data_IF_709131407648
#
_entry.id   IF_709131407648
#
_cell.length_a   1.000
_cell.length_b   1.000
_cell.length_c   1.000
_cell.angle_alpha   90.00
_cell.angle_beta   90.00
_cell.angle_gamma   90.00
#
_symmetry.space_group_name_H-M   'P 1'
#
loop_
_entity.id
_entity.type
_entity.pdbx_description
1 polymer ?
#
# COMPACT_ATOMS: atom_id res chain seq x y z
N UNK A 1 25.46 7.37 10.35
CA UNK A 1 24.26 9.11 9.89
C UNK A 1 23.51 8.57 8.26
N UNK A 2 24.36 7.88 7.26
CA UNK A 2 23.50 6.81 6.21
C UNK A 2 22.69 6.27 6.13
N UNK A 3 22.35 5.31 7.26
CA UNK A 3 21.30 4.58 7.38
C UNK A 3 20.08 5.48 7.34
N UNK A 4 20.24 6.23 8.55
CA UNK A 4 19.60 7.39 8.87
C UNK A 4 18.78 8.12 7.72
N UNK A 5 19.46 8.80 7.13
CA UNK A 5 19.11 9.26 6.17
C UNK A 5 18.41 8.95 5.23
N UNK A 6 19.11 7.78 4.66
CA UNK A 6 18.27 6.34 3.63
C UNK A 6 16.83 5.95 4.36
N UNK A 7 16.47 5.79 5.34
CA UNK A 7 15.76 5.29 6.39
C UNK A 7 14.06 6.85 6.40
N UNK A 8 14.53 7.87 6.68
CA UNK A 8 13.80 9.08 6.32
C UNK A 8 13.60 9.10 4.78
N UNK A 9 14.69 9.37 4.09
CA UNK A 9 14.12 9.76 2.84
C UNK A 9 13.05 8.19 1.58
N UNK A 10 13.39 7.46 1.97
CA UNK A 10 12.66 6.61 1.73
C UNK A 10 11.26 6.41 2.29
N UNK A 11 10.96 6.21 3.64
CA UNK A 11 9.72 6.95 4.39
C UNK A 11 8.31 8.05 4.16
N UNK A 12 9.49 9.00 3.92
CA UNK A 12 9.42 10.53 3.07
C UNK A 12 8.22 9.96 1.77
N UNK A 13 9.22 9.08 0.71
CA UNK A 13 8.76 9.41 -0.40
C UNK A 13 7.75 8.02 -0.64
N UNK A 14 7.51 7.59 0.15
CA UNK A 14 6.68 6.25 0.53
C UNK A 14 5.38 6.83 0.78
N UNK A 15 5.44 7.93 1.77
CA UNK A 15 4.03 8.79 2.40
C UNK A 15 4.05 9.59 1.15
N UNK A 16 4.52 10.07 0.16
CA UNK A 16 4.25 10.70 -0.83
C UNK A 16 3.46 9.71 -1.69
N UNK A 17 3.82 8.75 -1.84
CA UNK A 17 2.94 7.29 -2.70
C UNK A 17 1.78 6.95 -2.08
N UNK A 18 1.73 7.16 -0.52
CA UNK A 18 0.51 5.97 0.18
C UNK A 18 -0.54 7.33 0.22
N UNK A 19 0.03 8.84 0.37
CA UNK A 19 -1.16 9.46 0.58
C UNK A 19 -2.57 9.88 -0.26
N UNK A 20 -1.78 9.91 -1.65
CA UNK A 20 -2.66 9.50 -2.69
C UNK A 20 -3.29 8.37 -2.98
N UNK A 21 -2.85 7.63 -2.94
CA UNK A 21 -3.17 5.68 -2.74
C UNK A 21 -4.14 6.12 -1.88
N UNK A 22 -4.27 6.23 -0.68
CA UNK A 22 -5.59 6.19 0.34
C UNK A 22 -6.43 7.12 -0.02
N UNK A 23 -6.25 8.56 -0.36
CA UNK A 23 -7.19 9.23 -1.15
C UNK A 23 -8.11 8.74 -1.96
N UNK A 24 -7.83 7.77 -2.87
CA UNK A 24 -7.96 7.64 -4.62
C UNK A 24 -9.63 7.39 -4.19
N UNK A 25 -9.95 5.99 -3.55
CA UNK A 25 -10.77 5.16 -3.33
C UNK A 25 -12.33 6.21 -2.85
N UNK A 26 -11.95 7.25 -1.91
CA UNK A 26 -12.72 8.41 -1.50
C UNK A 26 -12.93 9.42 -2.29
N UNK A 27 -12.41 10.05 -2.91
CA UNK A 27 -12.69 11.07 -3.70
C UNK A 27 -12.78 10.19 -5.39
N UNK A 28 -12.62 9.10 -6.08
CA UNK A 28 -13.70 8.12 -6.78
C UNK A 28 -14.81 8.47 -6.34
N UNK A 29 -15.40 7.79 -4.85
CA UNK A 29 -16.77 7.93 -4.79
C UNK A 29 -17.81 9.17 -4.89
N UNK A 30 -16.86 10.11 -4.29
CA UNK A 30 -17.60 11.58 -4.68
C UNK A 30 -17.47 11.91 -6.12
N UNK A 31 -16.32 11.64 -7.05
CA UNK A 31 -16.41 12.10 -8.01
C UNK A 31 -18.02 11.39 -9.18
N UNK A 32 -18.09 9.74 -8.48
CA UNK A 32 -18.79 9.45 -9.49
C UNK A 32 -20.13 9.68 -9.08
N UNK A 33 -20.43 10.03 -8.09
CA UNK A 33 -21.62 10.84 -7.40
C UNK A 33 -22.10 12.14 -7.77
N UNK A 34 -20.61 13.24 -8.00
CA UNK A 34 -20.95 14.57 -7.74
C UNK A 34 -20.51 15.21 -9.23
N UNK A 35 -20.45 14.59 -9.96
CA UNK A 35 -19.35 14.74 -10.94
C UNK A 35 -20.10 13.97 -12.05
N UNK A 36 -20.42 12.91 -12.58
CA UNK A 36 -20.77 11.90 -12.92
C UNK A 36 -22.89 11.60 -13.19
N UNK A 37 -23.12 12.06 -11.80
CA UNK A 37 -24.21 12.27 -11.37
C UNK A 37 -25.07 10.72 -11.46
N UNK A 38 -24.08 9.77 -10.99
CA UNK A 38 -24.24 8.55 -10.37
C UNK A 38 -25.07 8.49 -8.78
N UNK A 39 -25.42 7.08 -9.11
CA UNK A 39 -25.86 6.35 -7.83
C UNK A 39 -24.56 5.85 -6.50
N UNK A 40 -24.54 5.55 -5.68
CA UNK A 40 -23.53 5.10 -4.92
C UNK A 40 -23.55 3.46 -5.33
N UNK A 41 -24.57 2.60 -5.35
CA UNK A 41 -24.02 1.62 -6.04
C UNK A 41 -22.65 1.69 -7.11
N UNK A 42 -22.91 2.53 -7.71
CA UNK A 42 -21.42 2.49 -8.75
C UNK A 42 -20.69 3.31 -8.60
N UNK A 43 -20.78 4.16 -7.78
CA UNK A 43 -19.60 4.61 -6.62
C UNK A 43 -18.66 3.57 -5.94
N UNK A 44 -19.64 2.46 -5.37
CA UNK A 44 -19.25 1.53 -4.56
C UNK A 44 -18.65 0.09 -5.33
N UNK A 45 -18.99 -0.14 -6.68
CA UNK A 45 -18.96 -0.47 -7.81
C UNK A 45 -16.94 -0.42 -8.43
N UNK A 46 -16.90 0.96 -8.27
CA UNK A 46 -15.73 1.70 -8.86
C UNK A 46 -14.57 0.59 -7.73
N UNK A 47 -15.06 1.39 -6.51
CA UNK A 47 -14.18 1.15 -5.17
C UNK A 47 -13.51 -0.60 -5.36
N UNK A 48 -14.90 -1.22 -5.85
CA UNK A 48 -14.53 -2.80 -5.22
C UNK A 48 -13.92 -3.49 -6.35
N UNK A 49 -14.24 -2.97 -7.55
CA UNK A 49 -12.86 -2.90 -9.41
C UNK A 49 -11.05 -2.55 -8.35
N UNK A 50 -11.06 -1.79 -8.00
CA UNK A 50 -9.83 -1.50 -8.02
C UNK A 50 -9.02 -2.33 -6.93
N UNK A 51 -10.37 -2.68 -5.69
CA UNK A 51 -9.95 -3.58 -4.29
C UNK A 51 -9.73 -4.95 -4.88
N UNK A 52 -10.32 -5.80 -6.22
CA UNK A 52 -10.41 -7.03 -6.71
C UNK A 52 -9.21 -7.22 -7.08
N UNK A 53 -9.05 -6.02 -8.21
CA UNK A 53 -7.63 -5.84 -8.89
C UNK A 53 -6.46 -5.86 -8.33
N UNK A 54 -6.60 -4.98 -7.04
CA UNK A 54 -5.25 -4.90 -6.29
C UNK A 54 -5.38 -6.20 -5.17
N UNK A 55 -5.91 -6.73 -5.13
CA UNK A 55 -5.80 -8.08 -4.20
C UNK A 55 -5.55 -9.51 -5.37
N UNK A 56 -6.13 -9.31 -6.68
CA UNK A 56 -5.63 -10.43 -7.59
C UNK A 56 -3.95 -9.76 -7.93
N UNK A 57 -3.64 -8.65 -8.46
CA UNK A 57 -2.43 -8.48 -8.53
C UNK A 57 -1.58 -8.41 -7.40
N UNK A 58 -1.58 -8.47 -6.13
CA UNK A 58 -0.70 -8.33 -4.99
C UNK A 58 0.44 -9.51 -5.11
N UNK A 59 -0.19 -10.60 -4.79
CA UNK A 59 0.98 -12.15 -4.69
C UNK A 59 1.54 -11.84 -6.07
N UNK A 60 1.24 -11.77 -7.21
CA UNK A 60 2.07 -11.56 -8.29
C UNK A 60 3.41 -10.20 -8.42
N UNK A 61 2.42 -9.28 -7.69
CA UNK A 61 3.32 -8.21 -7.76
C UNK A 61 4.45 -8.08 -6.74
N UNK A 62 4.36 -8.50 -5.78
CA UNK A 62 5.07 -9.76 -4.69
C UNK A 62 6.21 -10.11 -5.09
N UNK A 63 6.28 -10.85 -5.89
CA UNK A 63 6.97 -12.18 -6.23
C UNK A 63 7.81 -11.14 -7.53
N UNK A 64 7.18 -10.26 -8.18
CA UNK A 64 8.27 -9.50 -8.98
C UNK A 64 9.17 -8.83 -8.45
N UNK A 65 8.86 -7.94 -7.42
CA UNK A 65 9.52 -7.24 -6.94
C UNK A 65 11.43 -8.04 -6.44
N UNK A 66 10.43 -9.27 -5.87
CA UNK A 66 11.78 -10.16 -5.55
C UNK A 66 12.44 -10.75 -6.59
N UNK A 67 11.85 -11.00 -7.84
CA UNK A 67 12.75 -11.49 -8.46
C UNK A 67 13.61 -10.65 -9.62
N UNK A 68 13.63 -9.39 -9.73
CA UNK A 68 13.46 -8.35 -11.09
C UNK A 68 13.83 -7.40 -10.30
N UNK A 69 13.60 -6.81 -8.73
CA UNK A 69 14.50 -5.64 -8.53
C UNK A 69 13.22 -4.56 -8.11
N UNK A 70 13.26 -3.56 -7.60
CA UNK A 70 12.81 -2.50 -7.38
C UNK A 70 12.36 -1.81 -8.82
N UNK A 71 13.28 -1.40 -9.97
CA UNK A 71 13.21 -0.01 -10.63
C UNK A 71 12.35 -0.79 -11.71
N UNK A 72 12.46 -2.23 -12.36
CA UNK A 72 11.99 -3.32 -13.32
C UNK A 72 10.41 -3.11 -13.16
N UNK A 73 10.19 -3.40 -11.52
CA UNK A 73 8.64 -3.92 -11.14
C UNK A 73 8.12 -2.26 -11.31
N UNK A 74 8.72 -0.90 -10.35
CA UNK A 74 8.53 0.22 -10.29
C UNK A 74 7.54 0.83 -11.87
N UNK A 75 8.41 0.46 -12.87
CA UNK A 75 8.82 1.74 -13.87
C UNK A 75 7.20 0.97 -14.37
N UNK A 76 6.50 -0.26 -14.77
CA UNK A 76 5.21 -0.17 -15.46
C UNK A 76 3.91 0.13 -14.13
N UNK A 77 4.38 0.26 -13.65
CA UNK A 77 3.47 0.80 -12.22
C UNK A 77 3.12 2.11 -12.61
N UNK A 78 4.54 2.87 -12.79
CA UNK A 78 4.76 4.54 -12.88
C UNK A 78 3.30 4.50 -14.53
N UNK A 79 3.58 3.91 -15.32
CA UNK A 79 3.47 4.90 -16.71
C UNK A 79 1.91 4.40 -16.36
N UNK A 80 1.87 3.17 -16.32
CA UNK A 80 -0.21 2.39 -15.96
C UNK A 80 -0.92 3.30 -14.99
N UNK A 81 -0.42 3.12 -13.73
CA UNK A 81 -1.25 4.39 -12.65
C UNK A 81 -1.36 5.73 -13.58
N UNK A 82 -0.12 6.20 -13.71
CA UNK A 82 -0.61 7.61 -13.95
C UNK A 82 -0.96 7.53 -15.34
N UNK A 83 -1.21 7.25 -16.42
CA UNK A 83 -2.21 7.08 -17.45
C UNK A 83 -3.31 6.83 -16.79
N UNK A 84 -3.74 5.78 -15.45
CA UNK A 84 -5.12 5.66 -15.83
C UNK A 84 -5.40 6.32 -14.81
N UNK A 85 -5.11 7.15 -13.34
CA UNK A 85 -5.33 8.08 -13.04
C UNK A 85 -5.13 9.78 -13.28
N UNK A 86 -4.48 9.68 -14.36
CA UNK A 86 -4.19 10.86 -15.34
C UNK A 86 -5.85 10.94 -16.22
N UNK A 87 -6.13 10.07 -16.47
CA UNK A 87 -7.14 9.75 -17.84
C UNK A 87 -8.54 9.48 -17.13
N UNK A 88 -8.89 8.87 -16.22
CA UNK A 88 -9.93 8.55 -15.66
C UNK A 88 -11.15 9.16 -15.07
N UNK A 89 -10.64 10.29 -15.06
CA UNK A 89 -11.79 11.28 -13.98
C UNK A 89 -12.10 12.27 -15.14
N UNK A 90 -11.52 12.19 -16.44
CA UNK A 90 -12.38 12.70 -17.52
C UNK A 90 -12.62 11.97 -18.58
N UNK A 91 -13.12 11.01 -18.32
CA UNK A 91 -13.79 10.19 -19.29
C UNK A 91 -14.80 9.46 -18.67
N UNK A 92 -16.18 8.60 -19.44
CA UNK A 92 -17.32 8.05 -18.78
C UNK A 92 -17.24 7.25 -17.97
N UNK A 93 -18.60 6.77 -17.52
CA UNK A 93 -18.38 5.66 -15.97
C UNK A 93 -17.62 4.50 -16.30
N UNK A 94 -17.94 3.88 -18.03
CA UNK A 94 -17.18 3.20 -18.35
C UNK A 94 -15.99 2.38 -18.84
N UNK A 95 -15.45 3.12 -19.06
CA UNK A 95 -13.58 3.89 -20.05
C UNK A 95 -13.08 4.05 -18.03
N UNK A 96 -13.98 4.92 -17.23
CA UNK A 96 -13.10 4.93 -15.69
C UNK A 96 -12.93 3.46 -15.15
N UNK A 97 -13.60 2.76 -15.46
CA UNK A 97 -14.18 1.65 -14.06
C UNK A 97 -12.83 0.45 -15.16
N UNK A 98 -12.71 0.36 -16.29
CA UNK A 98 -11.59 -0.14 -16.93
C UNK A 98 -10.53 0.31 -17.18
N UNK A 99 -10.16 1.80 -16.41
CA UNK A 99 -8.80 2.26 -15.94
C UNK A 99 -8.46 2.30 -14.64
N UNK A 100 -9.73 1.66 -13.94
CA UNK A 100 -9.67 1.66 -12.67
C UNK A 100 -9.02 0.72 -12.40
N UNK A 101 -9.76 -0.53 -13.44
CA UNK A 101 -9.35 -2.18 -12.90
C UNK A 101 -7.80 -1.94 -13.32
N UNK A 102 -7.11 -1.19 -14.49
CA UNK A 102 -6.02 -1.71 -15.00
C UNK A 102 -4.87 -0.70 -13.53
N UNK A 103 -5.29 0.53 -13.45
CA UNK A 103 -4.39 1.26 -11.78
C UNK A 103 -4.29 0.17 -11.02
N UNK A 104 -5.54 -0.70 -10.78
CA UNK A 104 -5.56 -1.35 -9.60
C UNK A 104 -4.72 -2.53 -9.94
N UNK A 105 -5.01 -3.23 -10.79
CA UNK A 105 -4.14 -4.27 -11.31
C UNK A 105 -2.12 -3.70 -11.46
N UNK A 106 -2.02 -2.65 -11.32
CA UNK A 106 -0.97 -1.80 -11.84
C UNK A 106 0.02 -1.28 -10.44
N UNK A 107 -1.25 -1.04 -9.46
CA UNK A 107 -0.95 -0.52 -8.34
C UNK A 107 0.74 -0.60 -7.65
N UNK A 108 1.00 0.23 -7.09
CA UNK A 108 2.02 0.63 -6.56
C UNK A 108 2.28 -0.69 -5.23
N UNK A 109 3.20 -1.08 -5.14
CA UNK A 109 3.35 -2.37 -3.55
C UNK A 109 4.08 -1.74 -2.73
N UNK A 110 3.02 -0.45 -2.42
CA UNK A 110 3.09 0.23 -0.95
C UNK A 110 3.95 0.04 0.31
N UNK A 111 3.35 -1.55 0.36
CA UNK A 111 3.71 -1.91 1.93
C UNK A 111 5.00 -3.06 1.64
N UNK A 112 5.40 -3.11 0.55
CA UNK A 112 6.32 -4.70 0.33
C UNK A 112 8.10 -3.10 -0.17
N UNK A 113 7.93 -2.80 -0.72
CA UNK A 113 8.66 -1.70 -0.92
C UNK A 113 10.06 -0.97 0.24
N UNK A 114 9.27 -0.22 0.60
CA UNK A 114 9.40 0.29 2.35
C UNK A 114 10.04 -0.61 3.54
N UNK A 115 9.18 -1.42 3.34
CA UNK A 115 9.73 -2.44 4.71
C UNK A 115 10.71 -3.34 4.18
N UNK A 116 11.13 -3.49 2.82
CA UNK A 116 11.90 -4.67 2.24
C UNK A 116 13.04 -3.43 2.66
N UNK A 117 13.59 -2.15 1.96
CA UNK A 117 14.21 -1.29 2.41
C UNK A 117 14.41 -1.08 3.46
N UNK A 118 13.55 -0.89 4.71
CA UNK A 118 13.74 -1.03 5.91
C UNK A 118 14.98 -1.94 6.75
N UNK A 119 14.45 -3.17 6.17
CA UNK A 119 15.06 -4.38 6.34
C UNK A 119 16.66 -4.42 6.40
N UNK A 120 16.61 -3.88 4.97
CA UNK A 120 18.16 -3.88 4.36
C UNK A 120 19.04 -2.69 4.91
N UNK A 121 18.53 -1.95 5.44
CA UNK A 121 19.09 -0.95 5.97
C UNK A 121 19.95 -0.81 7.45
N UNK A 122 18.86 -1.72 7.80
CA UNK A 122 18.76 -1.02 9.46
C UNK A 122 19.64 -2.57 10.51
N UNK A 123 20.38 -2.86 10.98
CA UNK A 123 20.59 -3.68 11.40
C UNK A 123 19.73 -4.76 12.48
N UNK A 124 19.81 -5.60 12.27
CA UNK A 124 18.94 -6.69 13.31
C UNK A 124 17.97 -5.98 14.27
N UNK A 125 19.18 -5.54 15.35
CA UNK A 125 18.63 -5.40 16.60
C UNK A 125 17.72 -4.40 16.66
N UNK A 126 17.66 -3.17 15.36
CA UNK A 126 17.09 -1.78 15.29
C UNK A 126 15.57 -2.03 14.47
N UNK A 127 15.81 -3.41 13.59
CA UNK A 127 14.70 -3.85 12.88
C UNK A 127 12.93 -3.02 13.19
N UNK A 128 12.82 -3.44 14.23
CA UNK A 128 11.53 -3.93 14.98
C UNK A 128 11.01 -2.19 15.08
N UNK A 129 11.93 -1.49 15.19
CA UNK A 129 11.58 0.10 16.09
C UNK A 129 11.87 0.82 14.23
N UNK A 130 12.32 0.25 13.21
CA UNK A 130 12.24 0.39 12.15
C UNK A 130 10.74 0.42 11.09
N UNK A 131 10.08 -0.74 11.67
CA UNK A 131 9.02 -1.09 11.43
C UNK A 131 7.78 -0.68 12.00
N UNK A 132 8.24 -0.24 13.39
CA UNK A 132 7.36 0.59 13.79
C UNK A 132 6.75 2.00 13.62
N UNK A 133 8.22 2.48 13.42
CA UNK A 133 8.08 3.56 12.30
C UNK A 133 7.26 3.64 11.35
N UNK A 134 7.55 2.55 10.14
CA UNK A 134 6.44 2.64 8.90
C UNK A 134 5.44 2.31 9.24
N UNK A 135 4.84 2.30 10.58
CA UNK A 135 3.58 1.62 10.94
C UNK A 135 2.93 2.98 11.13
N UNK A 136 3.71 3.53 11.79
CA UNK A 136 3.06 5.13 12.41
C UNK A 136 2.98 5.91 11.00
N UNK A 137 3.73 5.72 9.95
CA UNK A 137 3.71 6.85 9.20
C UNK A 137 3.06 6.29 8.09
N UNK A 138 2.36 5.16 7.98
CA UNK A 138 1.24 4.20 7.18
C UNK A 138 -0.41 4.91 7.81
N UNK A 139 -0.45 5.25 9.21
CA UNK A 139 -1.57 5.58 9.74
C UNK A 139 -1.39 7.30 9.35
N UNK A 140 -0.88 7.94 9.79
CA UNK A 140 -0.39 9.26 9.09
C UNK A 140 -0.90 9.12 7.94
N UNK A 141 -0.47 8.82 7.04
CA UNK A 141 -0.50 8.71 5.41
C UNK A 141 -1.93 8.62 5.55
N UNK A 142 -3.11 7.71 5.99
CA UNK A 142 -4.40 6.76 6.26
C UNK A 142 -4.79 8.29 6.83
N UNK A 143 -4.50 9.20 7.66
CA UNK A 143 -5.63 9.94 8.54
C UNK A 143 -5.43 11.28 7.25
N UNK A 144 -4.26 11.41 7.21
CA UNK A 144 -4.19 13.00 6.75
C UNK A 144 -4.63 12.82 4.74
N UNK A 145 -4.82 11.49 4.01
CA UNK A 145 -4.83 11.66 2.77
C UNK A 145 -6.26 11.90 2.45
N UNK A 146 -6.73 11.17 2.85
CA UNK A 146 -8.81 11.14 2.66
C UNK A 146 -8.97 12.60 2.88
N UNK A 147 -8.64 12.94 3.85
CA UNK A 147 -8.95 14.67 4.43
C UNK A 147 -8.43 15.68 3.69
N UNK A 148 -7.01 15.52 3.03
CA UNK A 148 -6.90 16.53 2.11
C UNK A 148 -6.98 16.54 1.00
N UNK A 149 -7.14 15.19 0.45
CA UNK A 149 -8.02 15.00 -0.47
C UNK A 149 -9.61 15.22 -0.83
N UNK A 150 -9.97 15.20 -0.07
CA UNK A 150 -12.14 15.63 0.33
C UNK A 150 -11.66 17.32 0.25
N UNK A 151 -10.65 18.19 0.91
CA UNK A 151 -10.52 19.40 0.93
C UNK A 151 -10.44 19.87 -0.84
N UNK A 152 -9.42 18.64 -1.36
CA UNK A 152 -9.16 19.61 -2.74
C UNK A 152 -9.91 19.24 -3.09
N UNK A 153 -11.05 18.07 -3.08
CA UNK A 153 -12.02 18.09 -4.37
C UNK A 153 -13.01 18.80 -3.93
N UNK A 154 -13.16 19.77 -3.03
CA UNK A 154 -14.39 20.77 -2.62
C UNK A 154 -13.71 22.15 -3.28
N UNK A 155 -12.59 22.44 -3.68
CA UNK A 155 -12.02 23.38 -3.36
C UNK A 155 -11.63 23.12 -5.14
N UNK A 156 -11.06 22.80 -5.91
CA UNK A 156 -10.28 22.56 -7.02
C UNK A 156 -10.94 21.42 -7.59
N UNK A 157 -11.85 20.94 -7.34
CA UNK A 157 -13.17 19.99 -7.96
C UNK A 157 -12.50 17.98 -8.12
N UNK A 158 -13.17 17.19 -8.19
CA UNK A 158 -12.79 16.07 -8.27
C UNK A 158 -11.61 15.92 -9.23
N UNK A 159 -12.15 15.86 -10.43
CA UNK A 159 -10.99 15.21 -11.74
C UNK A 159 -9.54 15.93 -11.34
N UNK A 160 -9.54 17.17 -10.92
CA UNK A 160 -8.17 17.92 -10.59
C UNK A 160 -7.49 17.10 -9.66
N UNK A 161 -8.01 16.74 -8.76
CA UNK A 161 -7.92 16.07 -7.32
C UNK A 161 -7.31 14.85 -7.85
N UNK A 162 -8.17 14.02 -8.31
CA UNK A 162 -7.77 12.81 -9.08
C UNK A 162 -6.30 12.81 -9.57
N UNK A 163 -6.65 13.94 -10.92
CA UNK A 163 -5.16 13.57 -11.38
C UNK A 163 -3.98 13.85 -10.68
N UNK A 164 -4.19 14.83 -9.97
CA UNK A 164 -3.14 15.53 -9.17
C UNK A 164 -2.61 14.23 -8.33
N UNK A 165 -3.88 13.34 -7.86
CA UNK A 165 -2.88 12.75 -6.54
C UNK A 165 -2.49 11.17 -7.66
N UNK A 166 -2.61 11.41 -9.10
CA UNK A 166 -1.96 10.36 -9.82
C UNK A 166 -0.28 10.62 -9.89
N UNK A 167 -0.34 12.35 -10.38
CA UNK A 167 0.79 12.90 -10.27
C UNK A 167 1.72 12.83 -9.18
N UNK A 168 1.15 13.14 -8.25
CA UNK A 168 2.00 12.91 -6.82
C UNK A 168 2.65 11.59 -6.49
N UNK A 169 1.90 10.57 -6.25
CA UNK A 169 2.10 9.34 -6.48
C UNK A 169 3.32 8.50 -7.41
N UNK A 170 3.52 9.35 -8.88
CA UNK A 170 4.00 9.28 -9.56
C UNK A 170 5.69 9.72 -9.16
N UNK A 171 5.73 11.33 -8.48
CA UNK A 171 6.65 12.22 -8.30
C UNK A 171 7.42 10.82 -6.97
N UNK A 172 6.71 10.51 -6.31
CA UNK A 172 7.03 9.42 -5.48
C UNK A 172 7.81 7.94 -5.81
N UNK A 173 7.35 7.26 -6.56
CA UNK A 173 7.78 6.44 -7.48
C UNK A 173 8.66 6.99 -8.06
N UNK A 174 9.47 7.97 -8.55
CA UNK A 174 10.45 8.39 -9.71
C UNK A 174 11.32 8.78 -8.78
N UNK A 175 10.91 9.31 -7.17
CA UNK A 175 11.63 9.38 -6.42
C UNK A 175 12.83 8.51 -5.76
N UNK A 176 11.70 7.08 -5.60
CA UNK A 176 12.09 5.99 -5.09
C UNK A 176 13.06 4.89 -6.03
N UNK A 177 12.48 5.15 -7.51
CA UNK A 177 13.40 4.53 -8.47
C UNK A 177 14.86 5.25 -8.62
N UNK A 178 15.11 6.90 -8.55
CA UNK A 178 16.11 7.35 -8.38
C UNK A 178 17.26 7.08 -7.68
N UNK A 179 16.29 6.94 -6.24
CA UNK A 179 17.32 6.59 -5.01
C UNK A 179 17.21 5.40 -4.87
N UNK A 180 16.71 4.14 -5.44
CA UNK A 180 17.15 2.67 -6.06
C UNK A 180 17.99 1.77 -4.78
N UNK A 181 16.94 1.81 -3.51
CA UNK A 181 18.04 1.61 -2.06
C UNK A 181 17.90 0.06 -2.18
N UNK A 182 18.98 -0.51 -1.31
CA UNK A 182 18.99 -1.75 -1.27
C UNK A 182 17.77 -2.32 -0.81
N UNK A 183 17.33 -3.54 -1.81
CA UNK A 183 16.04 -4.13 -0.84
C UNK A 183 16.32 -5.30 -0.70
N UNK A 184 17.60 -5.84 -0.62
CA UNK A 184 17.61 -7.21 -0.61
C UNK A 184 19.36 -6.90 0.36
N UNK A 185 19.05 -7.46 1.31
CA UNK A 185 20.42 -7.64 2.20
C UNK A 185 21.82 -7.99 1.57
N UNK A 186 22.67 -6.87 1.79
CA UNK A 186 24.08 -7.51 1.16
C UNK A 186 24.07 -9.07 1.58
N UNK A 187 24.41 -9.46 0.70
CA UNK A 187 25.23 -11.41 0.93
C UNK A 187 26.33 -10.75 1.95
N UNK A 188 26.69 -11.20 2.95
CA UNK A 188 27.91 -10.95 3.32
C UNK A 188 28.14 -12.52 2.79
N UNK A 189 29.34 -11.58 1.64
CA UNK A 189 30.55 -12.39 1.03
C UNK A 189 31.26 -13.05 2.54
N UNK A 190 30.82 -14.20 2.91
CA UNK A 190 31.49 -15.08 3.59
C UNK A 190 32.75 -15.11 2.84
N UNK A 191 33.89 -14.41 3.50
CA UNK A 191 35.41 -14.84 3.07
C UNK A 191 35.09 -16.30 3.05
N UNK A 192 35.48 -16.69 1.88
CA UNK A 192 35.88 -18.41 1.32
C UNK A 192 37.01 -18.87 3.10
N UNK A 193 35.96 -19.42 3.81
CA UNK A 193 36.52 -20.25 4.95
C UNK A 193 37.10 -21.39 3.87
N UNK A 194 38.65 -21.55 4.19
CA UNK A 194 39.35 -22.18 3.47
C UNK A 194 37.99 -23.85 3.85
N UNK A 195 37.86 -24.86 2.72
CA UNK A 195 37.51 -25.93 2.69
C UNK A 195 38.36 -26.83 3.60
N UNK A 196 37.91 -27.01 5.00
CA UNK A 196 38.51 -28.11 5.58
C UNK A 196 37.80 -29.65 5.20
N UNK A 197 38.50 -30.32 4.33
CA UNK A 197 37.94 -31.57 3.48
C UNK A 197 37.33 -32.32 5.04
N UNK A 198 35.98 -32.28 5.40
CA UNK A 198 35.84 -33.50 6.36
C UNK A 198 34.02 -32.89 6.48
N UNK A 199 33.62 -33.89 6.13
CA UNK A 199 32.29 -34.45 6.39
C UNK A 199 31.16 -33.75 5.11
N UNK A 200 31.57 -34.04 4.26
CA UNK A 200 30.09 -34.13 2.94
C UNK A 200 28.72 -35.05 4.07
N UNK A 201 28.05 -34.43 4.28
CA UNK A 201 26.96 -34.58 4.71
C UNK A 201 25.82 -34.86 3.50
N UNK A 202 25.44 -36.17 2.83
CA UNK A 202 24.40 -36.48 1.75
C UNK A 202 23.79 -34.88 2.04
N UNK A 203 23.86 -34.21 0.74
CA UNK A 203 23.30 -33.34 0.01
C UNK A 203 21.43 -34.01 -0.58
N UNK A 204 20.91 -34.27 0.55
CA UNK A 204 19.86 -34.39 0.21
C UNK A 204 18.86 -33.90 -0.89
N UNK A 205 18.10 -33.94 -2.32
CA UNK A 205 17.58 -32.89 -2.34
C UNK A 205 16.26 -32.78 -1.87
N UNK A 206 16.28 -31.21 -2.13
CA UNK A 206 14.72 -30.82 -1.18
C UNK A 206 13.60 -31.52 -2.49
N UNK A 207 13.04 -31.93 -1.93
CA UNK A 207 11.94 -32.76 -2.70
C UNK A 207 11.16 -31.37 -3.54
N UNK A 208 11.25 -31.99 -4.83
CA UNK A 208 10.82 -30.68 -6.14
C UNK A 208 8.71 -31.09 -6.14
N UNK A 209 8.30 -31.10 -4.50
CA UNK A 209 6.74 -31.06 -4.29
C UNK A 209 6.43 -29.84 -3.00
N UNK A 210 6.31 -28.80 -4.18
CA UNK A 210 5.67 -27.57 -3.43
C UNK A 210 4.99 -26.56 -4.19
N UNK A 211 3.60 -27.37 -4.45
CA UNK A 211 2.64 -26.82 -5.29
C UNK A 211 1.46 -26.19 -3.87
N UNK A 212 1.79 -26.61 -3.10
CA UNK A 212 0.65 -26.19 -1.61
C UNK A 212 1.44 -26.06 -0.05
N UNK A 213 2.26 -26.22 -0.16
CA UNK A 213 3.12 -25.74 1.68
C UNK A 213 2.96 -24.40 1.80
N UNK A 214 2.09 -23.69 1.17
CA UNK A 214 1.59 -22.14 1.81
C UNK A 214 0.46 -22.56 2.53
N UNK A 215 -0.49 -23.74 2.17
CA UNK A 215 -1.72 -23.75 2.90
C UNK A 215 -1.48 -25.14 3.80
N UNK A 216 -0.36 -24.67 4.69
CA UNK A 216 -0.32 -25.15 6.24
C UNK A 216 -1.48 -24.67 6.98
N UNK A 217 -1.74 -25.68 8.48
CA UNK A 217 -3.09 -24.88 9.00
C UNK A 217 -2.09 -24.24 9.72
N UNK A 218 -0.69 -23.47 9.98
CA UNK A 218 -0.55 -22.44 10.35
C UNK A 218 -0.85 -20.99 9.18
N UNK A 219 -0.21 -21.56 8.52
CA UNK A 219 -0.37 -20.63 6.88
C UNK A 219 -2.24 -20.13 7.20
N UNK A 220 -2.92 -21.03 6.94
CA UNK A 220 -4.58 -21.27 7.02
C UNK A 220 -4.91 -20.18 8.33
N UNK A 221 -4.73 -20.57 9.45
CA UNK A 221 -5.17 -19.93 10.80
C UNK A 221 -4.70 -18.34 10.72
N UNK A 222 -3.09 -18.35 10.19
CA UNK A 222 -2.71 -16.70 10.31
C UNK A 222 -3.76 -15.46 9.14
N UNK A 223 -3.79 -16.44 8.04
CA UNK A 223 -5.00 -15.88 6.90
C UNK A 223 -6.21 -15.67 7.26
N UNK A 224 -7.13 -16.33 8.09
CA UNK A 224 -7.88 -16.69 8.90
C UNK A 224 -8.11 -15.30 9.74
N UNK A 225 -6.84 -15.12 10.71
CA UNK A 225 -6.82 -14.04 11.72
C UNK A 225 -6.67 -12.62 10.93
N UNK A 226 -5.75 -12.48 10.05
CA UNK A 226 -5.43 -11.62 9.05
C UNK A 226 -6.75 -10.97 8.30
N UNK A 227 -8.00 -12.12 7.92
CA UNK A 227 -9.01 -11.88 7.33
C UNK A 227 -10.21 -11.32 8.18
N UNK A 228 -10.46 -11.93 9.38
CA UNK A 228 -10.73 -11.81 10.57
C UNK A 228 -10.88 -10.11 10.98
N UNK A 229 -9.40 -9.96 11.24
CA UNK A 229 -9.49 -8.71 11.70
C UNK A 229 -9.72 -7.60 10.98
N UNK A 230 -9.32 -7.49 9.56
CA UNK A 230 -9.88 -6.91 8.77
C UNK A 230 -11.52 -6.77 8.66
N UNK A 231 -12.21 -7.01 8.56
CA UNK A 231 -13.46 -7.79 8.64
C UNK A 231 -14.30 -6.59 9.67
N UNK A 232 -13.31 -6.86 11.17
CA UNK A 232 -13.43 -6.31 12.12
C UNK A 232 -13.44 -4.66 12.11
N UNK A 233 -12.29 -4.50 11.42
CA UNK A 233 -12.06 -3.53 11.11
C UNK A 233 -12.82 -1.92 10.57
N UNK A 234 -12.76 -3.06 9.40
CA UNK A 234 -13.84 -2.72 8.40
C UNK A 234 -15.42 -2.55 8.66
N UNK A 235 -15.71 -3.39 9.58
CA UNK A 235 -17.29 -3.26 10.38
C UNK A 235 -17.39 -2.19 11.12
N UNK A 236 -16.32 -1.71 12.20
CA UNK A 236 -16.43 -0.49 13.18
C UNK A 236 -16.30 0.47 12.61
N UNK A 237 -15.43 1.04 10.95
CA UNK A 237 -15.62 1.95 10.60
C UNK A 237 -16.83 2.24 9.71
N UNK A 238 -17.57 1.12 8.57
CA UNK A 238 -18.80 1.09 8.46
C UNK A 238 -19.95 1.69 9.51
N UNK A 239 -20.14 1.23 10.95
CA UNK A 239 -21.06 1.09 11.87
C UNK A 239 -20.50 2.85 12.52
N UNK A 240 -19.60 3.11 13.13
CA UNK A 240 -19.57 4.47 13.47
C UNK A 240 -19.68 5.46 12.16
N UNK A 241 -19.55 5.68 10.85
CA UNK A 241 -19.69 6.24 9.59
C UNK A 241 -21.48 6.56 9.91
N UNK A 242 -22.19 5.04 10.00
CA UNK A 242 -23.63 4.60 9.64
C UNK A 242 -24.26 5.41 11.24
N UNK A 243 -23.58 5.20 12.09
CA UNK A 243 -23.70 5.63 13.74
C UNK A 243 -23.98 7.18 13.55
N UNK A 244 -23.11 7.99 12.78
CA UNK A 244 -23.07 9.40 13.15
C UNK A 244 -24.14 10.12 11.91
N UNK A 245 -24.15 9.38 10.91
CA UNK A 245 -25.57 9.82 9.92
C UNK A 245 -26.95 9.80 10.71
N UNK A 246 -26.88 9.04 11.51
CA UNK A 246 -28.32 8.45 12.14
C UNK A 246 -28.26 9.80 13.18
N UNK A 247 -27.36 9.72 14.07
CA UNK A 247 -27.43 10.88 14.85
C UNK A 247 -27.46 12.33 14.06
N UNK A 248 -27.87 12.65 13.11
CA UNK A 248 -27.28 14.17 12.09
C UNK A 248 -26.25 14.82 12.19
N UNK A 249 -24.81 14.20 12.63
CA UNK A 249 -23.91 14.82 12.97
C UNK A 249 -22.31 14.19 12.08
N UNK A 250 -22.94 14.64 10.83
CA UNK A 250 -21.58 13.59 9.24
C UNK A 250 -20.04 14.34 9.58
N UNK A 251 -20.26 15.69 10.30
CA UNK A 251 -19.07 16.40 10.71
C UNK A 251 -18.49 15.78 11.40
N UNK A 252 -18.73 14.50 12.46
CA UNK A 252 -18.04 14.21 13.72
C UNK A 252 -17.68 12.87 13.23
N UNK A 253 -17.88 12.57 12.01
CA UNK A 253 -17.45 11.34 11.12
C UNK A 253 -15.64 10.83 11.25
N UNK A 254 -14.94 12.37 10.56
CA UNK A 254 -13.85 12.72 10.58
C UNK A 254 -13.00 12.52 11.86
N UNK A 255 -13.71 13.16 12.86
CA UNK A 255 -13.15 13.34 14.33
C UNK A 255 -12.80 11.30 15.12
N UNK A 256 -13.69 10.94 14.72
CA UNK A 256 -13.69 9.30 15.25
C UNK A 256 -13.05 8.50 14.52
N UNK A 257 -12.57 8.95 13.06
CA UNK A 257 -11.92 7.64 12.20
C UNK A 257 -10.45 8.93 12.38
N UNK A 258 -10.34 10.02 13.12
CA UNK A 258 -9.16 10.37 13.17
C UNK A 258 -8.62 9.93 14.97
N UNK A 259 -9.50 9.96 15.90
CA UNK A 259 -9.74 9.12 17.24
C UNK A 259 -9.05 7.13 16.89
N UNK A 260 -9.67 6.77 16.08
CA UNK A 260 -9.05 5.42 15.68
C UNK A 260 -7.87 5.43 15.31
N UNK A 261 -7.49 5.97 14.33
CA UNK A 261 -6.32 6.43 13.71
C UNK A 261 -4.92 6.80 14.81
N UNK A 262 -4.93 7.59 15.81
CA UNK A 262 -4.49 8.00 16.53
C UNK A 262 -4.23 7.05 18.22
N UNK A 263 -5.22 6.16 18.26
CA UNK A 263 -5.57 4.86 19.20
C UNK A 263 -4.26 3.61 18.27
N UNK A 264 -4.81 3.80 17.08
CA UNK A 264 -3.95 2.75 16.26
C UNK A 264 -1.96 3.38 16.85
N UNK A 265 -1.97 4.41 16.33
CA UNK A 265 -0.58 4.59 16.16
C UNK A 265 0.36 4.91 17.55
N UNK A 266 -0.41 5.31 18.33
CA UNK A 266 0.36 4.70 20.01
C UNK A 266 0.11 3.33 20.12
N UNK A 267 -0.75 2.66 19.83
CA UNK A 267 -0.70 1.35 20.10
C UNK A 267 0.23 0.24 19.75
N UNK A 268 0.63 0.85 18.35
CA UNK A 268 2.29 0.29 16.69
C UNK A 268 3.16 0.89 17.72
N UNK A 269 3.60 2.12 18.39
CA UNK A 269 4.62 2.82 19.21
C UNK A 269 4.98 2.27 20.54
N UNK A 270 3.60 1.56 21.11
CA UNK A 270 3.82 0.83 22.64
C UNK A 270 4.44 -0.91 22.32
N UNK A 271 4.50 -1.54 21.34
CA UNK A 271 4.49 -2.43 21.00
C UNK A 271 5.89 -3.09 20.46
#
# INVERSE_FOLDING_TARGET
>A
VIAIREVWTTLLLAALIRIPIFSLGIVMSVHVVSSLHLDYVRAGAVTTVVTVATMISGPWRGSMVDRRGLRRTMLPSLITTTIAWGLCPWLGYFPLLVLCAIGGLWNYPIFTIPRQVLMAAVPASRRRAALSLDSVTVEICYMIGPTVAIIAATTIGTRITITACGFVAAIGAIGLMVLNPATTEPSEDSPARPATPASAAPIVPAPHSRKMAWLSPRSASILFAVVATGFCLGGLELTAVAEMRSMGHPEMIGWVLAASGFGSAIGGTLY
#
